data_IF_343483636385
#
_entry.id   IF_343483636385
#
_cell.length_a   1.000
_cell.length_b   1.000
_cell.length_c   1.000
_cell.angle_alpha   90.00
_cell.angle_beta   90.00
_cell.angle_gamma   90.00
#
_symmetry.space_group_name_H-M   'P 1'
#
loop_
_entity.id
_entity.type
_entity.pdbx_description
1 polymer ?
#
# COMPACT_ATOMS: atom_id res chain seq x y z
N UNK A 1 9.07 6.26 -26.98
CA UNK A 1 8.37 5.72 -26.35
C UNK A 1 7.75 6.15 -24.86
N UNK A 2 6.32 6.58 -24.61
CA UNK A 2 5.43 7.21 -24.24
C UNK A 2 6.19 8.04 -22.70
N UNK A 3 6.91 9.76 -22.84
CA UNK A 3 7.44 10.13 -21.80
C UNK A 3 6.23 10.94 -21.22
N UNK A 4 5.06 10.52 -21.21
CA UNK A 4 3.62 10.82 -20.30
C UNK A 4 3.00 10.18 -19.59
N UNK A 5 3.47 9.25 -18.61
CA UNK A 5 2.48 8.76 -17.91
C UNK A 5 2.65 8.84 -16.69
N UNK A 6 4.09 9.79 -16.10
CA UNK A 6 4.22 10.13 -14.71
C UNK A 6 4.44 11.41 -14.26
N UNK A 7 3.31 11.13 -12.90
CA UNK A 7 3.62 12.42 -12.43
C UNK A 7 4.77 12.91 -12.22
N UNK A 8 4.78 14.68 -12.27
CA UNK A 8 5.92 15.01 -11.43
C UNK A 8 5.97 15.00 -9.96
N UNK A 9 7.34 14.72 -9.73
CA UNK A 9 7.43 15.18 -8.46
C UNK A 9 7.06 16.20 -7.97
N UNK A 10 6.72 16.55 -7.01
CA UNK A 10 6.52 15.38 -5.59
C UNK A 10 4.84 14.87 -6.07
N UNK A 11 4.01 14.87 -6.51
CA UNK A 11 2.90 14.70 -6.44
C UNK A 11 2.34 13.52 -6.52
N UNK A 12 3.34 12.65 -7.21
CA UNK A 12 3.58 11.16 -7.25
C UNK A 12 3.47 10.59 -5.89
N UNK A 13 4.18 11.46 -5.53
CA UNK A 13 4.54 10.66 -3.79
C UNK A 13 3.21 10.85 -3.09
N UNK A 14 2.04 11.47 -3.35
CA UNK A 14 1.10 11.31 -2.83
C UNK A 14 -0.34 10.80 -3.53
N UNK A 15 0.28 10.64 -5.23
CA UNK A 15 -0.60 9.30 -5.67
C UNK A 15 -0.28 7.98 -5.02
N UNK A 16 0.98 7.72 -5.24
CA UNK A 16 1.23 6.27 -4.90
C UNK A 16 0.71 6.40 -3.24
N UNK A 17 1.37 7.05 -2.17
CA UNK A 17 1.02 6.69 -0.87
C UNK A 17 -0.84 6.43 -1.11
N UNK A 18 -1.54 7.48 -1.43
CA UNK A 18 -2.96 6.92 -1.79
C UNK A 18 -3.59 6.10 -2.61
N UNK A 19 -2.76 5.50 -3.31
CA UNK A 19 -3.12 4.17 -4.24
C UNK A 19 -2.94 2.69 -3.38
N UNK A 20 -1.37 3.06 -2.80
CA UNK A 20 -0.79 1.68 -1.76
C UNK A 20 -1.69 1.72 -0.62
N UNK A 21 -2.36 2.53 -0.10
CA UNK A 21 -3.66 2.80 1.18
C UNK A 21 -4.27 1.79 0.63
N UNK A 22 -5.06 2.47 -0.77
CA UNK A 22 -6.31 2.04 -0.95
C UNK A 22 -6.29 0.25 -1.21
N UNK A 23 -5.37 0.09 -1.87
CA UNK A 23 -4.77 -1.61 -2.14
C UNK A 23 -4.57 -1.93 -0.94
N UNK A 24 -3.90 -1.60 0.11
CA UNK A 24 -3.63 -2.27 1.37
C UNK A 24 -5.03 -2.48 2.40
N UNK A 25 -5.78 -1.33 2.40
CA UNK A 25 -6.81 -1.13 3.05
C UNK A 25 -7.59 -2.54 2.34
N UNK A 26 -8.15 -2.46 1.10
CA UNK A 26 -8.68 -3.64 0.50
C UNK A 26 -9.06 -4.74 0.85
N UNK A 27 -7.13 -4.99 0.38
CA UNK A 27 -6.45 -6.32 0.00
C UNK A 27 -6.51 -6.68 1.40
N UNK A 28 -6.65 -6.01 2.86
CA UNK A 28 -6.57 -6.69 3.77
C UNK A 28 -7.67 -6.47 4.50
N UNK A 29 -8.80 -5.58 4.28
CA UNK A 29 -10.19 -5.91 4.68
C UNK A 29 -10.58 -7.60 4.24
N UNK A 30 -10.45 -7.62 2.87
CA UNK A 30 -10.77 -9.41 1.96
C UNK A 30 -10.22 -9.80 3.11
N UNK A 31 -8.88 -10.15 3.43
CA UNK A 31 -7.67 -11.33 3.67
C UNK A 31 -8.22 -11.21 5.28
N UNK A 32 -8.52 -10.12 6.37
CA UNK A 32 -8.85 -10.12 7.26
C UNK A 32 -10.44 -10.72 7.26
N UNK A 33 -11.21 -10.26 6.62
CA UNK A 33 -12.55 -11.15 6.27
C UNK A 33 -12.70 -12.45 6.70
N UNK A 34 -11.77 -13.17 5.61
CA UNK A 34 -11.81 -14.56 5.38
C UNK A 34 -10.66 -15.43 6.57
N UNK A 35 -9.73 -14.10 7.30
CA UNK A 35 -9.09 -15.41 8.56
C UNK A 35 -10.11 -15.00 9.42
N UNK A 36 -10.73 -13.83 9.72
CA UNK A 36 -11.39 -13.57 11.22
C UNK A 36 -12.60 -14.44 10.86
N UNK A 37 -13.59 -15.03 10.10
CA UNK A 37 -14.54 -15.47 10.38
C UNK A 37 -14.03 -17.37 10.02
N UNK A 38 -12.82 -17.43 9.80
CA UNK A 38 -12.19 -18.85 9.92
C UNK A 38 -11.57 -19.15 11.11
N UNK A 39 -10.99 -18.09 12.05
CA UNK A 39 -10.56 -18.62 13.46
C UNK A 39 -11.44 -17.72 14.47
N UNK A 40 -12.79 -17.48 14.15
CA UNK A 40 -13.80 -17.01 15.16
C UNK A 40 -14.36 -18.30 16.09
N UNK A 41 -14.47 -18.49 16.80
CA UNK A 41 -15.83 -19.19 17.56
C UNK A 41 -16.91 -19.67 16.91
N UNK A 42 -17.62 -20.81 17.09
CA UNK A 42 -18.59 -21.53 16.70
C UNK A 42 -19.83 -20.57 16.83
N UNK A 43 -20.83 -20.36 16.05
CA UNK A 43 -21.30 -19.34 15.50
C UNK A 43 -21.74 -18.94 14.81
N UNK A 44 -22.21 -18.71 13.67
CA UNK A 44 -22.51 -17.38 12.75
C UNK A 44 -22.52 -16.57 13.00
N UNK A 45 -23.63 -15.67 13.84
CA UNK A 45 -23.27 -14.08 14.34
C UNK A 45 -21.73 -13.91 14.96
N UNK A 46 -21.25 -14.97 16.02
CA UNK A 46 -20.30 -14.70 16.73
C UNK A 46 -18.41 -14.58 15.20
N UNK A 47 -19.06 -15.33 14.09
CA UNK A 47 -17.38 -15.40 13.18
C UNK A 47 -18.51 -13.68 12.12
N UNK A 48 -19.21 -13.55 12.43
CA UNK A 48 -19.80 -12.04 11.56
C UNK A 48 -18.89 -11.24 12.40
N UNK A 49 -19.18 -11.20 13.78
CA UNK A 49 -18.81 -10.39 14.76
C UNK A 49 -17.35 -10.22 15.03
N UNK A 50 -16.57 -11.22 14.98
CA UNK A 50 -15.59 -11.53 15.09
C UNK A 50 -14.79 -10.73 13.61
N UNK A 51 -15.06 -11.21 12.50
CA UNK A 51 -15.07 -11.36 11.32
C UNK A 51 -14.91 -9.40 11.02
N UNK A 52 -15.98 -8.89 11.50
CA UNK A 52 -15.81 -7.36 11.38
C UNK A 52 -14.88 -7.16 12.36
N UNK A 53 -14.80 -7.15 13.66
CA UNK A 53 -13.62 -6.29 14.86
C UNK A 53 -12.37 -6.91 14.12
N UNK A 54 -11.96 -7.73 13.45
CA UNK A 54 -11.33 -8.50 12.93
C UNK A 54 -10.32 -7.17 11.45
N UNK A 55 -11.22 -7.18 10.54
CA UNK A 55 -11.59 -6.10 9.39
C UNK A 55 -11.19 -4.55 10.32
N UNK A 56 -11.88 -4.56 11.34
CA UNK A 56 -11.83 -2.42 12.02
C UNK A 56 -10.99 -2.57 12.25
N UNK A 57 -9.68 -3.35 13.25
CA UNK A 57 -8.70 -2.74 13.95
C UNK A 57 -7.64 -3.38 12.93
N UNK A 58 -7.59 -4.30 11.83
CA UNK A 58 -6.40 -4.56 11.47
C UNK A 58 -6.07 -3.78 9.65
N UNK A 59 -7.65 -3.60 8.98
CA UNK A 59 -7.57 -3.25 7.45
C UNK A 59 -6.81 -1.72 7.84
N UNK A 60 -6.95 -1.10 8.05
CA UNK A 60 -5.72 0.62 8.17
C UNK A 60 -4.84 0.19 8.76
N UNK A 61 -4.48 -0.62 9.43
CA UNK A 61 -3.16 -0.69 9.77
C UNK A 61 -2.08 -1.50 8.51
N UNK A 62 -2.66 -2.44 7.90
CA UNK A 62 -2.45 -2.78 6.63
C UNK A 62 -2.27 -1.55 5.21
N UNK A 63 -3.13 -1.07 5.50
CA UNK A 63 -3.59 -0.35 4.63
C UNK A 63 -2.47 0.91 5.22
N UNK A 64 -1.92 1.26 6.32
CA UNK A 64 -1.08 2.60 6.47
C UNK A 64 0.55 1.81 6.32
N UNK A 65 0.52 0.82 6.44
CA UNK A 65 1.97 -0.06 6.03
C UNK A 65 2.03 -0.24 4.55
N UNK A 66 0.86 -0.36 3.89
CA UNK A 66 1.42 -0.21 1.84
C UNK A 66 1.40 1.56 1.80
N UNK A 67 0.82 2.18 2.60
CA UNK A 67 0.99 3.90 2.17
C UNK A 67 1.95 4.63 2.64
N UNK A 68 3.24 3.98 3.61
CA UNK A 68 4.32 4.07 3.48
C UNK A 68 5.30 3.20 2.97
N UNK A 69 4.72 2.47 2.52
CA UNK A 69 5.68 1.97 1.68
C UNK A 69 5.86 2.44 0.27
N UNK A 70 4.49 2.89 0.01
CA UNK A 70 4.13 3.73 -1.37
C UNK A 70 5.46 4.89 -1.57
N UNK A 71 5.07 5.87 -0.71
CA UNK A 71 5.46 6.85 -0.54
C UNK A 71 7.32 6.64 0.05
N UNK A 72 7.62 5.75 0.67
CA UNK A 72 9.04 5.63 0.85
C UNK A 72 9.55 5.10 -0.95
N UNK A 73 9.01 4.49 -1.41
CA UNK A 73 9.86 3.96 -2.75
C UNK A 73 9.81 4.98 -3.68
N UNK A 74 7.97 5.80 -3.58
CA UNK A 74 8.14 7.37 -4.43
C UNK A 74 9.27 8.41 -3.96
N UNK A 75 9.61 8.49 -2.93
CA UNK A 75 10.41 9.70 -2.15
C UNK A 75 11.59 9.34 -2.61
N UNK A 76 12.19 7.79 -2.28
CA UNK A 76 13.52 7.82 -2.79
C UNK A 76 13.84 7.84 -4.57
N UNK A 77 12.94 7.46 -5.45
CA UNK A 77 12.73 7.29 -6.87
C UNK A 77 12.89 8.98 -7.14
N UNK A 78 11.90 9.99 -6.36
CA UNK A 78 11.88 11.52 -6.67
C UNK A 78 13.10 11.91 -6.39
N UNK A 79 13.93 11.31 -5.01
CA UNK A 79 15.15 11.99 -4.91
C UNK A 79 16.26 11.65 -5.65
N UNK A 80 16.50 10.30 -6.09
CA UNK A 80 17.07 9.94 -6.91
C UNK A 80 17.49 10.69 -8.41
N UNK A 81 15.71 10.73 -8.94
CA UNK A 81 15.53 11.30 -10.38
C UNK A 81 16.37 12.62 -10.04
N UNK A 82 16.22 13.33 -9.02
CA UNK A 82 16.59 14.98 -8.56
C UNK A 82 18.33 15.32 -8.59
N UNK A 83 18.76 14.47 -8.02
CA UNK A 83 20.36 13.90 -7.93
C UNK A 83 21.23 13.56 -9.54
N UNK A 84 20.63 12.34 -9.72
CA UNK A 84 21.46 12.03 -11.14
C UNK A 84 20.44 12.75 -12.47
N UNK A 85 19.55 13.68 -12.73
CA UNK A 85 18.89 14.13 -13.45
C UNK A 85 18.66 13.08 -14.42
N UNK A 86 18.20 12.01 -14.37
CA UNK A 86 18.10 10.76 -15.40
C UNK A 86 17.30 9.86 -14.84
N UNK A 87 16.46 9.58 -15.60
CA UNK A 87 15.72 8.29 -15.26
C UNK A 87 15.73 7.18 -15.99
N UNK A 88 16.65 6.40 -14.53
CA UNK A 88 16.71 4.95 -15.55
C UNK A 88 15.92 4.31 -14.53
N UNK A 89 15.85 2.44 -15.02
CA UNK A 89 15.67 1.23 -14.18
C UNK A 89 16.09 1.50 -13.24
N UNK A 90 17.45 1.65 -12.73
CA UNK A 90 18.32 0.99 -11.23
C UNK A 90 17.57 2.47 -10.46
N UNK A 91 17.02 3.74 -10.66
CA UNK A 91 16.50 4.33 -9.74
C UNK A 91 15.05 3.31 -9.04
N UNK A 92 14.46 2.80 -9.87
CA UNK A 92 13.37 2.02 -9.00
C UNK A 92 13.87 0.38 -8.97
N UNK A 93 15.14 -0.04 -9.35
CA UNK A 93 15.61 -0.84 -8.21
C UNK A 93 16.59 -0.74 -6.84
N UNK A 94 16.72 0.29 -6.61
CA UNK A 94 17.44 1.13 -6.08
C UNK A 94 16.49 1.39 -4.68
N UNK A 95 14.84 1.82 -5.50
CA UNK A 95 14.46 2.37 -4.45
C UNK A 95 12.98 1.19 -3.69
N UNK A 96 13.11 0.14 -4.58
CA UNK A 96 12.81 -0.66 -4.18
C UNK A 96 13.53 -1.86 -3.18
N UNK A 97 14.81 -1.71 -3.28
CA UNK A 97 16.21 -2.31 -2.52
C UNK A 97 16.62 -1.82 -1.10
N UNK A 98 15.97 -0.19 -0.73
CA UNK A 98 16.10 0.79 0.32
C UNK A 98 14.70 0.65 1.18
#
# INVERSE_FOLDING_TARGET
MEEYAREPCPWRIVDDCGGAFTMGAIGGSVFQAIRGFRNAPQGVNKRLLGSWSAVRTRAPVIGGNFAVWGGLFSTIDCTLVHIRKKEDPWNSITSGAL
#
